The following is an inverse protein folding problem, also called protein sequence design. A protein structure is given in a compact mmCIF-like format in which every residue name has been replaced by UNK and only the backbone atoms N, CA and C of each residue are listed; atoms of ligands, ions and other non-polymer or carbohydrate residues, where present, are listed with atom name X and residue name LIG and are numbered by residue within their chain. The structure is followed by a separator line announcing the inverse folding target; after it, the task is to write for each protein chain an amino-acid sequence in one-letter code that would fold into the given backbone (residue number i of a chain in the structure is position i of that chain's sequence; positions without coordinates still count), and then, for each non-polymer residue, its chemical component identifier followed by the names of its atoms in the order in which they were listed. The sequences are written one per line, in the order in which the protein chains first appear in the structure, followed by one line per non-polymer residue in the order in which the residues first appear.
data_IF_303821444318
#
_entry.id   IF_303821444318
#
_cell.length_a   1.000
_cell.length_b   1.000
_cell.length_c   1.000
_cell.angle_alpha   90.00
_cell.angle_beta   90.00
_cell.angle_gamma   90.00
#
_symmetry.space_group_name_H-M   'P 1'
#
loop_
_entity.id
_entity.type
_entity.pdbx_description
1 polymer ?
#
# COMPACT_ATOMS: atom_id res chain seq x y z
N UNK A 1 -14.58 -1.01 -30.69
CA UNK A 1 -14.90 0.64 -29.79
C UNK A 1 -13.23 1.59 -29.34
N UNK A 2 -13.80 2.87 -29.89
CA UNK A 2 -12.19 3.46 -29.09
C UNK A 2 -11.87 3.82 -28.28
N UNK A 3 -10.71 3.18 -27.04
CA UNK A 3 -10.21 3.56 -26.17
C UNK A 3 -10.48 4.98 -25.73
N UNK A 4 -11.05 5.93 -26.54
CA UNK A 4 -10.97 7.38 -25.67
C UNK A 4 -12.66 7.57 -25.42
N UNK A 5 -13.68 6.34 -25.97
CA UNK A 5 -14.98 6.38 -26.16
C UNK A 5 -15.13 5.45 -24.71
N UNK A 6 -14.59 4.30 -24.05
CA UNK A 6 -14.20 3.69 -23.08
C UNK A 6 -13.71 4.53 -21.84
N UNK A 7 -12.64 5.37 -22.36
CA UNK A 7 -11.87 6.48 -20.82
C UNK A 7 -13.51 7.67 -20.40
N UNK A 8 -14.20 8.23 -21.49
CA UNK A 8 -14.71 9.31 -21.29
C UNK A 8 -16.18 8.34 -20.52
N UNK A 9 -16.36 7.34 -20.74
CA UNK A 9 -17.14 6.93 -19.98
C UNK A 9 -16.61 6.59 -18.74
N UNK A 10 -15.63 6.69 -18.44
CA UNK A 10 -15.03 5.43 -17.09
C UNK A 10 -15.01 6.95 -16.24
N UNK A 11 -14.90 8.09 -17.03
CA UNK A 11 -14.71 9.48 -16.36
C UNK A 11 -16.46 10.22 -15.67
N UNK A 12 -17.16 9.64 -16.27
CA UNK A 12 -18.45 9.65 -15.40
C UNK A 12 -19.05 8.88 -14.64
N UNK A 13 -17.54 7.89 -14.47
CA UNK A 13 -18.40 7.48 -12.86
C UNK A 13 -17.88 7.94 -11.47
N UNK A 14 -18.56 8.09 -10.93
CA UNK A 14 -18.82 9.06 -9.52
C UNK A 14 -18.90 8.07 -8.47
N UNK A 15 -17.88 7.14 -8.05
CA UNK A 15 -17.14 6.39 -6.80
C UNK A 15 -17.57 7.17 -5.74
N UNK A 16 -16.95 8.58 -5.60
CA UNK A 16 -16.32 9.40 -4.34
C UNK A 16 -16.14 10.69 -5.03
N UNK A 17 -16.81 11.71 -4.21
CA UNK A 17 -16.44 13.04 -4.88
C UNK A 17 -14.97 13.49 -4.87
N UNK A 18 -14.12 12.67 -3.98
CA UNK A 18 -13.06 12.97 -3.81
C UNK A 18 -11.78 11.88 -4.60
N UNK A 19 -12.53 11.03 -5.49
CA UNK A 19 -11.67 10.27 -6.45
C UNK A 19 -11.46 11.12 -8.15
N UNK A 20 -10.53 10.81 -8.25
CA UNK A 20 -9.95 11.49 -9.73
C UNK A 20 -9.84 10.44 -10.50
N UNK A 21 -10.32 10.49 -11.76
CA UNK A 21 -9.47 9.27 -12.59
C UNK A 21 -8.55 9.52 -13.11
N UNK A 22 -7.96 9.36 -13.30
CA UNK A 22 -6.25 9.70 -13.96
C UNK A 22 -6.11 8.46 -15.03
N UNK A 23 -5.22 8.94 -16.40
CA UNK A 23 -5.41 8.08 -17.12
C UNK A 23 -3.71 8.22 -17.73
N UNK A 24 -2.88 7.28 -17.92
CA UNK A 24 -1.95 7.46 -18.48
C UNK A 24 -1.35 6.75 -19.89
N UNK A 25 -0.36 7.33 -20.61
CA UNK A 25 -0.35 7.07 -22.17
C UNK A 25 -0.03 5.16 -22.22
N UNK A 26 -0.01 4.99 -21.36
CA UNK A 26 0.50 3.15 -21.08
C UNK A 26 -1.13 2.07 -20.49
N UNK A 27 -2.13 3.08 -20.91
CA UNK A 27 -3.31 2.26 -20.61
C UNK A 27 -3.38 1.80 -19.25
N UNK A 28 -2.75 2.80 -18.32
CA UNK A 28 -3.46 2.36 -16.72
C UNK A 28 -4.55 3.53 -16.70
N UNK A 29 -5.56 2.95 -16.23
CA UNK A 29 -6.43 3.98 -15.54
C UNK A 29 -6.78 3.78 -14.47
N UNK A 30 -6.85 4.77 -13.29
CA UNK A 30 -7.22 4.69 -11.86
C UNK A 30 -7.70 5.66 -11.08
N UNK A 31 -9.02 5.68 -10.38
CA UNK A 31 -9.71 6.48 -9.19
C UNK A 31 -8.56 6.64 -8.45
N UNK A 32 -8.17 8.14 -7.83
CA UNK A 32 -6.66 8.46 -7.05
C UNK A 32 -7.60 9.18 -6.39
N UNK A 33 -7.15 8.83 -4.99
CA UNK A 33 -7.43 10.03 -4.23
C UNK A 33 -5.63 10.24 -3.43
N UNK A 34 -5.73 11.60 -3.51
CA UNK A 34 -4.40 11.74 -2.75
C UNK A 34 -4.92 13.23 -1.90
N UNK A 35 -4.00 13.00 -0.63
CA UNK A 35 -4.08 13.96 0.15
C UNK A 35 -2.79 14.24 0.95
N UNK A 36 -2.70 15.34 2.24
CA UNK A 36 -1.47 14.96 3.08
C UNK A 36 -1.06 14.09 3.64
N UNK A 37 -2.29 12.90 4.03
CA UNK A 37 -1.95 12.25 5.12
C UNK A 37 -1.74 10.76 4.21
N UNK A 38 -2.55 10.53 3.07
CA UNK A 38 -2.94 9.38 2.26
C UNK A 38 -3.13 9.34 0.87
N UNK A 39 -2.22 8.04 0.13
CA UNK A 39 -2.93 7.83 -1.04
C UNK A 39 -3.43 7.05 -1.16
N UNK A 40 -4.77 6.51 -1.61
CA UNK A 40 -5.26 5.69 -2.58
C UNK A 40 -5.94 5.36 -3.51
N UNK A 41 -5.58 3.89 -4.09
CA UNK A 41 -6.40 4.14 -5.42
C UNK A 41 -7.08 2.98 -6.03
N UNK A 42 -7.94 2.83 -7.24
CA UNK A 42 -8.43 1.83 -7.54
C UNK A 42 -8.12 2.22 -9.18
N UNK A 43 -6.66 0.99 -9.24
CA UNK A 43 -6.07 0.67 -10.61
C UNK A 43 -6.57 -0.63 -11.42
N UNK A 44 -6.61 0.17 -12.72
CA UNK A 44 -6.48 -0.68 -13.72
C UNK A 44 -5.59 -0.90 -15.15
N UNK A 45 -5.16 -1.84 -15.56
CA UNK A 45 -4.60 -2.11 -17.06
C UNK A 45 -4.97 -2.40 -18.20
N UNK A 46 -5.37 -1.82 -19.26
CA UNK A 46 -5.56 -2.09 -20.91
C UNK A 46 -3.99 -3.17 -20.98
N UNK A 47 -4.35 -4.22 -21.38
CA UNK A 47 -3.34 -5.18 -22.34
C UNK A 47 -3.11 -3.94 -23.74
N UNK A 48 -1.86 -4.01 -23.43
CA UNK A 48 -1.13 -3.29 -24.76
C UNK A 48 -1.44 -4.20 -26.13
N UNK A 49 -1.35 -4.97 -26.42
CA UNK A 49 -1.34 -6.35 -27.12
C UNK A 49 -2.30 -6.85 -27.36
N UNK A 50 -4.27 -6.80 -26.53
CA UNK A 50 -5.37 -6.85 -27.27
C UNK A 50 -6.48 -5.48 -27.00
N UNK A 51 -7.02 -5.38 -28.07
CA UNK A 51 -7.72 -4.61 -27.93
C UNK A 51 -9.13 -4.16 -26.88
N UNK A 52 -8.92 -2.87 -25.69
CA UNK A 52 -9.65 -2.90 -24.75
C UNK A 52 -9.81 -4.51 -24.24
N UNK A 53 -8.77 -4.97 -23.94
CA UNK A 53 -8.78 -5.89 -22.39
C UNK A 53 -8.35 -5.07 -21.47
N UNK A 54 -9.45 -5.57 -20.51
CA UNK A 54 -8.58 -5.22 -18.82
C UNK A 54 -8.30 -6.37 -18.44
N UNK A 55 -7.02 -6.13 -17.93
CA UNK A 55 -6.09 -7.44 -17.49
C UNK A 55 -6.61 -7.71 -16.06
N UNK A 56 -6.97 -6.87 -15.53
CA UNK A 56 -7.47 -6.61 -13.99
C UNK A 56 -7.56 -5.48 -13.22
N UNK A 57 -7.97 -5.51 -11.87
CA UNK A 57 -7.42 -4.17 -11.15
C UNK A 57 -6.68 -4.63 -9.55
N UNK A 58 -6.56 -3.60 -9.57
CA UNK A 58 -5.66 -3.27 -8.11
C UNK A 58 -6.27 -2.23 -6.87
N UNK A 59 -5.80 -2.34 -5.66
CA UNK A 59 -5.95 -1.26 -5.10
C UNK A 59 -4.60 -1.20 -4.07
N UNK A 60 -4.61 0.15 -4.18
CA UNK A 60 -3.14 0.78 -3.49
C UNK A 60 -3.61 1.66 -2.19
N UNK A 61 -2.75 1.40 -0.94
CA UNK A 61 -2.76 2.77 -0.43
C UNK A 61 -1.59 3.06 -0.09
N UNK A 62 -0.85 4.22 0.19
CA UNK A 62 0.31 4.72 0.47
C UNK A 62 -0.15 5.47 1.70
N UNK A 63 0.86 5.98 2.45
CA UNK A 63 1.18 7.31 3.37
C UNK A 63 2.31 8.21 3.13
N UNK A 64 2.13 9.39 2.40
CA UNK A 64 3.18 10.01 1.85
C UNK A 64 4.35 10.14 3.25
N UNK A 65 3.62 10.60 4.25
CA UNK A 65 5.10 11.04 5.38
C UNK A 65 6.11 9.60 5.32
N UNK A 66 5.75 8.27 4.84
CA UNK A 66 6.59 7.14 5.17
C UNK A 66 7.03 7.42 3.69
N UNK A 67 6.47 7.53 2.57
CA UNK A 67 7.75 7.80 1.50
C UNK A 67 8.18 8.60 1.71
N UNK A 68 8.09 10.23 2.21
CA UNK A 68 9.44 11.06 2.60
C UNK A 68 10.24 10.62 3.52
N UNK A 69 9.97 9.64 4.22
CA UNK A 69 11.20 9.41 5.21
C UNK A 69 11.84 8.33 4.03
N UNK A 70 11.40 6.84 3.50
CA UNK A 70 11.96 6.44 2.73
C UNK A 70 12.98 6.48 1.50
N UNK A 71 12.18 8.05 0.95
CA UNK A 71 12.61 8.80 -0.32
C UNK A 71 12.59 9.76 0.14
N UNK A 72 13.34 11.25 0.00
CA UNK A 72 13.33 12.16 0.78
C UNK A 72 13.02 13.01 -0.92
N UNK A 73 12.99 12.49 -2.07
CA UNK A 73 12.66 12.89 -3.24
C UNK A 73 11.06 13.07 -3.44
N UNK A 74 10.84 11.92 -2.90
CA UNK A 74 8.67 12.08 -2.86
C UNK A 74 7.96 12.90 -3.06
N UNK A 75 7.60 13.50 -4.19
CA UNK A 75 6.79 14.60 -4.45
C UNK A 75 5.64 14.39 -4.49
N UNK A 76 4.74 12.88 -4.54
CA UNK A 76 3.44 12.68 -4.19
C UNK A 76 3.60 11.62 -5.44
N UNK A 77 2.12 10.97 -5.66
CA UNK A 77 1.93 9.84 -6.78
C UNK A 77 2.27 10.24 -8.09
N UNK A 78 3.03 10.58 -8.94
CA UNK A 78 2.51 10.84 -10.32
C UNK A 78 1.92 9.64 -11.18
N UNK A 79 1.85 9.87 -12.38
CA UNK A 79 1.33 9.24 -13.49
C UNK A 79 1.39 8.12 -13.58
N UNK A 80 2.90 7.53 -12.82
CA UNK A 80 3.25 5.86 -12.88
C UNK A 80 2.92 5.32 -11.97
N UNK A 81 3.38 4.06 -12.15
CA UNK A 81 3.16 3.40 -10.32
C UNK A 81 3.44 3.50 -9.01
N UNK A 82 2.19 3.62 -8.29
CA UNK A 82 2.31 4.38 -7.14
C UNK A 82 2.91 3.61 -6.78
N UNK A 83 3.98 4.00 -5.32
CA UNK A 83 4.51 3.49 -4.13
C UNK A 83 2.89 2.81 -3.45
N UNK A 84 3.30 1.78 -2.90
CA UNK A 84 2.46 0.70 -2.27
C UNK A 84 2.26 0.64 -0.99
N UNK A 85 2.03 0.94 0.28
CA UNK A 85 2.16 -0.21 1.47
C UNK A 85 1.30 -1.16 2.06
N UNK A 86 -0.03 -0.97 1.15
CA UNK A 86 -0.66 -2.29 1.43
C UNK A 86 -1.81 -2.85 -0.10
N UNK A 87 -1.40 -3.25 -0.34
CA UNK A 87 -2.32 -4.08 -1.11
C UNK A 87 -2.94 -5.54 -0.88
N UNK A 88 -4.10 -5.63 -1.30
CA UNK A 88 -5.03 -6.54 -1.78
C UNK A 88 -4.21 -8.19 -1.24
N UNK A 89 -3.60 -8.47 -2.19
CA UNK A 89 -2.54 -9.53 -1.79
C UNK A 89 -1.87 -9.64 -0.44
N UNK A 90 -1.51 -8.31 0.34
CA UNK A 90 -0.74 -8.69 1.54
C UNK A 90 -2.11 -8.83 2.91
N UNK A 91 -2.90 -8.00 2.02
CA UNK A 91 -4.29 -8.07 3.19
C UNK A 91 -4.99 -9.64 3.46
N UNK A 92 -4.99 -10.35 2.35
CA UNK A 92 -5.57 -11.48 1.86
C UNK A 92 -4.64 -12.61 2.78
N UNK A 93 -3.38 -12.26 3.33
CA UNK A 93 -2.45 -13.34 4.16
C UNK A 93 -3.22 -12.70 5.58
N UNK A 94 -3.67 -11.11 6.12
CA UNK A 94 -3.75 -11.29 7.34
C UNK A 94 -5.36 -11.38 7.66
N UNK A 95 -5.89 -11.23 6.51
CA UNK A 95 -7.66 -11.95 7.30
C UNK A 95 -8.27 -12.72 6.15
N UNK A 96 -7.02 -13.54 5.55
CA UNK A 96 -7.80 -14.34 4.77
C UNK A 96 -7.90 -14.83 2.82
N UNK A 97 -8.01 -15.42 2.17
CA UNK A 97 -7.82 -15.94 1.04
C UNK A 97 -9.60 -15.26 0.81
N UNK A 98 -9.73 -14.57 -0.31
CA UNK A 98 -11.27 -14.36 -1.21
C UNK A 98 -11.86 -12.63 0.08
N UNK A 99 -10.69 -11.94 0.79
CA UNK A 99 -11.56 -10.86 1.69
C UNK A 99 -11.66 -9.89 0.76
N UNK A 100 -10.32 -9.51 -0.43
CA UNK A 100 -10.56 -8.46 -1.12
C UNK A 100 -10.52 -8.89 -2.35
N UNK A 101 -11.72 -8.68 -3.65
CA UNK A 101 -11.79 -8.50 -5.03
C UNK A 101 -12.10 -9.88 -5.37
N UNK A 102 -12.62 -10.78 -4.46
CA UNK A 102 -12.92 -12.48 -4.98
C UNK A 102 -14.09 -12.22 -6.16
N UNK A 103 -15.04 -11.50 -5.93
CA UNK A 103 -16.16 -10.89 -7.22
C UNK A 103 -15.56 -10.46 -8.74
N UNK A 104 -14.58 -9.64 -8.35
CA UNK A 104 -14.41 -8.87 -9.43
C UNK A 104 -13.16 -9.33 -10.37
N UNK A 105 -11.96 -10.25 -9.43
CA UNK A 105 -10.71 -10.49 -10.25
C UNK A 105 -10.96 -11.56 -11.19
N UNK A 106 -12.45 -12.72 -10.49
CA UNK A 106 -12.68 -13.68 -11.07
C UNK A 106 -13.15 -13.15 -12.68
N UNK A 107 -13.88 -12.48 -12.75
CA UNK A 107 -14.34 -11.71 -13.81
C UNK A 107 -13.42 -10.77 -14.88
N UNK A 108 -11.95 -10.90 -14.31
CA UNK A 108 -10.79 -10.16 -15.66
C UNK A 108 -9.61 -11.91 -15.83
N UNK A 109 -9.33 -11.63 -17.08
CA UNK A 109 -9.40 -10.61 -18.19
C UNK A 109 -10.55 -10.35 -18.59
N UNK A 110 -10.95 -8.77 -18.68
CA UNK A 110 -12.14 -8.52 -19.21
C UNK A 110 -12.00 -7.65 -20.81
N UNK A 111 -13.07 -8.05 -22.01
CA UNK A 111 -13.26 -6.76 -23.23
C UNK A 111 -13.95 -6.10 -23.28
N UNK A 112 -13.82 -5.13 -23.61
CA UNK A 112 -15.16 -4.39 -23.87
C UNK A 112 -15.20 -4.53 -25.73
N UNK A 113 -16.39 -4.79 -26.29
CA UNK A 113 -16.29 -4.84 -27.90
C UNK A 113 -17.48 -4.09 -28.02
N UNK A 114 -18.95 -4.14 -27.28
CA UNK A 114 -19.50 -3.01 -27.27
C UNK A 114 -20.14 -2.17 -26.48
N UNK A 115 -21.81 -1.47 -26.50
CA UNK A 115 -21.80 -0.45 -25.11
C UNK A 115 -22.53 -1.39 -23.88
N UNK A 116 -22.80 -2.81 -24.27
CA UNK A 116 -23.36 -3.39 -23.16
C UNK A 116 -21.84 -4.00 -22.02
N UNK A 117 -20.94 -4.74 -22.91
CA UNK A 117 -19.99 -4.85 -22.20
C UNK A 117 -18.91 -3.34 -21.34
N UNK A 118 -19.39 -2.48 -21.97
CA UNK A 118 -18.83 -1.32 -21.11
C UNK A 118 -20.00 -0.68 -20.15
N UNK A 119 -21.45 -1.14 -20.18
CA UNK A 119 -22.51 -1.08 -19.12
C UNK A 119 -22.05 -2.30 -17.79
N UNK A 120 -21.69 -3.55 -18.26
CA UNK A 120 -21.51 -4.36 -17.21
C UNK A 120 -20.14 -3.92 -16.60
N UNK A 121 -19.15 -3.49 -17.35
CA UNK A 121 -17.77 -3.75 -16.81
C UNK A 121 -17.77 -2.19 -15.82
N UNK A 122 -18.58 -1.51 -16.46
CA UNK A 122 -19.16 -0.22 -14.81
C UNK A 122 -20.04 -0.36 -13.92
N UNK A 123 -20.96 -1.15 -13.85
CA UNK A 123 -21.48 -1.93 -13.03
C UNK A 123 -20.60 -2.65 -11.78
N UNK A 124 -19.66 -3.53 -12.71
CA UNK A 124 -18.33 -4.34 -12.23
C UNK A 124 -17.58 -3.80 -10.89
N UNK A 125 -17.05 -2.89 -12.19
CA UNK A 125 -16.69 -1.24 -10.89
C UNK A 125 -17.32 -0.66 -9.67
N UNK A 126 -18.56 -0.23 -10.06
CA UNK A 126 -19.38 0.01 -8.81
C UNK A 126 -19.42 -0.60 -7.93
N UNK A 127 -19.81 -2.29 -8.08
CA UNK A 127 -19.54 -3.28 -7.17
C UNK A 127 -18.75 -3.56 -6.43
N UNK A 128 -17.96 -3.43 -7.10
CA UNK A 128 -16.52 -3.25 -6.19
C UNK A 128 -15.72 -2.31 -5.43
N UNK A 129 -16.08 -1.13 -6.04
CA UNK A 129 -16.14 -0.24 -5.15
C UNK A 129 -16.76 -0.42 -3.49
N UNK A 130 -18.05 -0.56 -3.93
CA UNK A 130 -18.92 -0.70 -2.74
C UNK A 130 -18.92 -1.89 -1.48
N UNK A 131 -18.15 -2.81 -2.23
CA UNK A 131 -17.74 -4.14 -1.47
C UNK A 131 -16.49 -4.27 -0.83
N UNK A 132 -15.50 -3.60 -1.83
CA UNK A 132 -13.85 -4.30 -1.44
C UNK A 132 -13.65 -2.89 -1.40
N UNK A 133 -13.45 -1.75 -2.17
CA UNK A 133 -12.46 -1.32 -2.33
C UNK A 133 -12.82 -0.10 -1.11
N UNK A 134 -13.91 0.45 -1.05
CA UNK A 134 -14.39 1.23 0.11
C UNK A 134 -14.24 0.78 1.26
N UNK A 135 -14.46 -0.55 1.86
CA UNK A 135 -13.61 -1.13 3.13
C UNK A 135 -12.12 -1.07 3.34
N UNK A 136 -12.02 -1.46 2.11
CA UNK A 136 -10.14 -1.56 1.87
C UNK A 136 -9.44 -0.16 2.76
N UNK A 137 -9.84 0.69 2.08
CA UNK A 137 -9.37 2.08 2.05
C UNK A 137 -10.06 2.37 3.67
N UNK A 138 -10.94 2.49 3.87
CA UNK A 138 -11.62 2.58 5.25
C UNK A 138 -10.85 1.66 6.52
N UNK A 139 -10.20 0.97 6.62
CA UNK A 139 -9.49 -0.22 6.95
C UNK A 139 -8.37 0.62 7.26
N UNK A 140 -7.68 0.70 5.82
CA UNK A 140 -6.07 1.49 5.52
C UNK A 140 -6.52 2.93 6.10
N UNK A 141 -6.79 3.83 6.79
CA UNK A 141 -6.94 5.08 6.62
C UNK A 141 -5.75 5.69 7.83
N UNK A 142 -5.37 4.90 8.58
CA UNK A 142 -4.05 5.74 9.31
C UNK A 142 -2.61 4.80 9.46
N UNK A 143 -1.96 5.63 10.03
CA UNK A 143 -0.36 4.75 10.08
C UNK A 143 -0.55 4.14 11.20
N UNK A 144 -1.25 3.94 12.14
CA UNK A 144 -1.54 3.35 13.19
C UNK A 144 -2.21 1.93 12.99
N UNK A 145 -2.78 1.89 11.94
CA UNK A 145 -3.78 0.77 11.49
C UNK A 145 -2.70 -0.03 11.36
N UNK A 146 -1.60 -0.12 11.26
CA UNK A 146 -0.56 -1.02 11.06
C UNK A 146 0.21 -1.88 12.19
N UNK A 147 0.10 -1.18 13.32
CA UNK A 147 0.33 -1.36 14.63
C UNK A 147 0.45 -2.75 15.35
N UNK A 148 -0.95 -3.19 15.51
CA UNK A 148 -1.32 -4.31 15.50
C UNK A 148 -0.45 -5.81 15.04
N UNK A 149 0.23 -5.10 13.80
CA UNK A 149 0.86 -6.19 12.95
C UNK A 149 2.27 -5.89 13.35
N UNK A 150 2.60 -4.90 13.91
CA UNK A 150 4.06 -4.34 13.67
C UNK A 150 4.77 -5.47 15.46
N UNK A 151 4.27 -6.20 16.10
CA UNK A 151 4.86 -6.29 17.27
C UNK A 151 5.41 -7.79 17.52
N UNK A 152 5.77 -8.40 16.39
CA UNK A 152 6.45 -9.24 16.22
C UNK A 152 8.07 -8.98 16.27
N UNK A 153 8.83 -10.05 16.44
CA UNK A 153 10.00 -10.36 17.27
C UNK A 153 10.49 -9.41 15.65
N UNK A 154 12.03 -8.29 16.65
CA UNK A 154 12.82 -7.36 15.70
C UNK A 154 13.41 -8.38 14.26
N UNK A 155 13.51 -9.34 14.24
CA UNK A 155 14.39 -10.15 13.59
C UNK A 155 12.76 -11.29 12.60
N UNK A 156 11.84 -10.77 12.54
CA UNK A 156 10.65 -11.69 11.89
C UNK A 156 10.40 -10.83 10.75
N UNK A 157 11.39 -10.57 9.72
CA UNK A 157 11.56 -10.23 8.45
C UNK A 157 10.60 -10.81 7.52
N UNK A 158 10.34 -12.03 8.16
CA UNK A 158 9.01 -12.79 7.27
C UNK A 158 8.01 -12.03 7.30
N UNK A 159 7.34 -12.51 8.63
CA UNK A 159 5.81 -11.61 8.65
C UNK A 159 5.98 -10.36 8.62
N UNK A 160 6.54 -9.64 8.76
CA UNK A 160 7.15 -7.96 8.44
C UNK A 160 6.90 -7.43 7.26
N UNK A 161 6.94 -8.63 6.03
CA UNK A 161 7.50 -8.32 4.43
C UNK A 161 5.83 -9.00 3.87
N UNK A 162 5.11 -10.02 4.71
CA UNK A 162 3.63 -10.49 4.53
C UNK A 162 2.84 -9.13 4.91
N UNK A 163 3.16 -7.37 5.71
CA UNK A 163 2.49 -6.86 6.10
C UNK A 163 2.60 -5.49 5.34
N UNK A 164 3.87 -5.25 5.31
CA UNK A 164 4.69 -3.89 5.16
C UNK A 164 5.19 -4.39 2.88
N UNK A 165 5.24 -5.37 3.18
CA UNK A 165 6.08 -5.79 1.53
C UNK A 165 7.11 -5.15 1.59
N UNK A 166 7.80 -4.63 0.57
CA UNK A 166 9.52 -4.26 0.60
C UNK A 166 9.68 -3.15 1.67
N UNK A 167 10.80 -3.26 2.01
CA UNK A 167 11.68 -2.21 2.95
C UNK A 167 10.81 -2.50 4.36
N UNK A 168 10.48 -3.61 4.70
CA UNK A 168 9.26 -3.48 5.83
C UNK A 168 9.89 -3.40 7.36
N UNK A 169 10.93 -3.76 7.33
CA UNK A 169 12.21 -3.42 8.71
C UNK A 169 12.87 -1.61 8.57
N UNK A 170 12.44 -0.76 7.58
CA UNK A 170 12.91 0.42 7.90
C UNK A 170 11.38 1.10 7.43
N UNK A 171 10.10 0.57 7.15
CA UNK A 171 8.55 0.65 7.14
C UNK A 171 8.37 0.83 8.82
N UNK A 172 8.73 -0.80 9.33
CA UNK A 172 8.29 -0.83 10.93
C UNK A 172 8.62 0.72 12.03
N UNK A 173 10.30 0.70 11.41
CA UNK A 173 11.17 1.91 12.04
C UNK A 173 10.12 3.22 11.81
N UNK A 174 9.70 3.44 10.88
CA UNK A 174 9.03 4.93 10.47
C UNK A 174 7.81 5.07 11.09
N UNK A 175 6.90 3.31 10.85
CA UNK A 175 5.66 3.27 11.83
C UNK A 175 5.52 3.35 12.96
N UNK A 176 6.67 2.85 13.59
CA UNK A 176 7.11 3.47 15.25
C UNK A 176 6.95 4.45 15.66
N UNK A 177 8.02 5.18 14.98
CA UNK A 177 8.36 6.51 15.45
C UNK A 177 7.33 7.36 15.29
N UNK A 178 6.47 7.38 14.10
CA UNK A 178 5.74 8.27 13.94
C UNK A 178 4.37 8.17 15.20
N UNK A 179 4.36 7.03 15.48
CA UNK A 179 3.06 6.13 16.53
C UNK A 179 3.48 6.94 17.77
N UNK A 180 5.11 6.98 17.84
CA UNK A 180 5.60 7.38 19.50
C UNK A 180 5.69 5.90 19.97
N UNK A 181 5.82 4.98 19.06
CA UNK A 181 5.64 3.66 19.64
C UNK A 181 6.80 3.58 21.05
N UNK A 182 6.35 2.91 22.55
CA UNK A 182 7.27 2.80 22.52
C UNK A 182 9.22 1.98 22.74
N UNK A 183 8.67 0.91 22.35
CA UNK A 183 9.76 0.27 21.61
C UNK A 183 10.76 1.08 20.68
N UNK A 184 10.47 2.15 20.03
CA UNK A 184 10.83 2.60 18.55
C UNK A 184 12.30 3.37 18.95
N UNK A 185 12.93 3.43 20.01
CA UNK A 185 14.50 3.79 20.51
C UNK A 185 14.89 2.66 20.53
N UNK A 186 14.43 1.40 21.12
CA UNK A 186 15.09 0.06 21.30
C UNK A 186 15.59 -0.41 19.86
N UNK A 187 14.47 -0.39 18.92
CA UNK A 187 14.32 -0.98 17.64
C UNK A 187 15.18 -0.58 16.94
N UNK A 188 15.53 0.69 16.68
CA UNK A 188 16.41 1.71 16.15
C UNK A 188 17.76 1.13 16.67
N UNK A 189 18.36 1.42 17.53
CA UNK A 189 19.27 1.02 18.21
C UNK A 189 19.67 -0.73 18.06
N UNK A 190 18.59 -1.50 18.42
CA UNK A 190 19.39 -3.03 17.93
C UNK A 190 19.61 -3.24 16.99
N UNK A 191 18.74 -2.47 15.62
CA UNK A 191 19.05 -2.80 14.03
C UNK A 191 20.36 -2.04 13.78
N UNK A 192 20.46 -0.83 14.42
CA UNK A 192 22.09 0.09 14.06
C UNK A 192 23.63 -0.93 14.31
N UNK A 193 22.91 -1.50 15.87
CA UNK A 193 24.13 -2.71 16.54
C UNK A 193 24.03 -3.48 15.32
N UNK A 194 23.30 -4.25 15.03
CA UNK A 194 23.36 -5.70 14.49
C UNK A 194 23.73 -5.28 12.94
N UNK A 195 23.14 -4.17 12.43
CA UNK A 195 24.14 -3.76 10.71
C UNK A 195 25.42 -3.40 10.76
N UNK A 196 26.04 -2.20 12.38
CA UNK A 196 27.29 -2.35 12.22
C UNK A 196 28.38 -3.93 12.44
N UNK A 197 27.83 -4.36 13.24
CA UNK A 197 27.86 -6.11 13.37
C UNK A 197 28.87 -6.84 11.87
N UNK A 198 27.30 -6.98 11.09
CA UNK A 198 27.06 -7.34 10.28
C UNK A 198 28.44 -6.64 9.53
N UNK A 199 28.48 -5.26 9.44
CA UNK A 199 29.43 -4.61 8.00
C UNK A 199 30.71 -5.20 8.79
N UNK A 200 31.26 -5.32 9.88
CA UNK A 200 32.63 -5.86 10.29
C UNK A 200 32.79 -7.18 10.12
N UNK A 201 31.78 -8.14 10.20
CA UNK A 201 32.08 -9.53 9.68
C UNK A 201 32.56 -9.40 8.45
N UNK A 202 31.26 -9.10 7.38
CA UNK A 202 31.35 -9.38 5.85
C UNK A 202 31.99 -7.24 5.53
N UNK A 203 33.07 -7.21 5.45
CA UNK A 203 33.82 -5.91 4.96
C UNK A 203 33.80 -5.85 3.37
N UNK A 204 33.55 -6.47 2.79
CA UNK A 204 33.46 -6.58 1.53
C UNK A 204 32.07 -6.64 0.72
N UNK A 205 30.97 -6.69 1.73
CA UNK A 205 29.87 -7.11 0.98
C UNK A 205 28.63 -5.18 1.02
N UNK A 206 28.72 -5.40 -0.37
CA UNK A 206 28.06 -4.11 -0.58
C UNK A 206 26.78 -4.02 -0.57
N UNK A 207 26.26 -4.89 0.22
CA UNK A 207 24.57 -4.88 0.14
C UNK A 207 24.72 -4.80 1.94
N UNK A 208 25.26 -4.83 2.74
CA UNK A 208 25.90 -4.99 3.83
C UNK A 208 25.74 -3.26 4.07
N UNK A 209 26.58 -2.49 3.19
CA UNK A 209 27.40 -1.23 3.33
C UNK A 209 26.04 -0.25 2.74
N UNK A 210 25.36 -0.55 1.67
CA UNK A 210 24.25 0.52 1.47
C UNK A 210 23.09 -0.23 2.54
N UNK A 211 22.91 -0.98 2.91
CA UNK A 211 21.50 -1.03 3.84
C UNK A 211 21.53 -0.51 5.24
N UNK A 212 23.49 0.17 5.60
CA UNK A 212 23.74 0.57 7.18
C UNK A 212 23.25 2.18 6.87
N UNK A 213 23.89 2.56 5.51
CA UNK A 213 23.98 3.90 4.87
C UNK A 213 22.79 4.43 4.88
N UNK A 214 21.84 3.42 4.43
CA UNK A 214 20.20 3.75 4.00
C UNK A 214 19.56 3.69 5.42
N UNK A 215 20.13 3.04 6.73
CA UNK A 215 18.96 2.79 7.60
C UNK A 215 19.56 4.35 8.54
N UNK A 216 21.25 4.30 8.66
CA UNK A 216 21.40 5.97 9.63
C UNK A 216 20.99 6.98 8.42
N UNK A 217 20.39 6.96 7.35
CA UNK A 217 19.89 8.43 6.74
C UNK A 217 18.84 8.33 7.00
N UNK A 218 17.82 7.61 7.21
CA UNK A 218 16.51 7.24 7.80
C UNK A 218 16.44 7.90 9.03
N UNK A 219 17.38 7.21 10.02
CA UNK A 219 17.94 7.33 11.42
C UNK A 219 17.66 8.39 11.77
N UNK A 220 18.56 9.05 11.26
CA UNK A 220 19.16 10.73 11.22
C UNK A 220 17.79 11.75 11.01
N UNK A 221 17.17 11.39 9.71
CA UNK A 221 15.57 12.10 9.16
C UNK A 221 14.79 11.78 10.22
N UNK A 222 14.24 10.60 10.93
CA UNK A 222 13.38 10.08 11.91
C UNK A 222 13.95 11.25 13.47
N UNK A 223 14.93 11.56 13.50
CA UNK A 223 14.98 11.81 15.09
C UNK A 223 15.09 13.62 14.59
N UNK A 224 15.61 13.75 13.91
CA UNK A 224 14.54 15.31 13.23
C UNK A 224 13.14 15.47 13.04
N UNK A 225 12.24 14.54 13.09
CA UNK A 225 10.89 15.17 12.96
C UNK A 225 10.31 14.64 14.18
N UNK A 226 9.22 15.73 14.81
CA UNK A 226 8.74 15.42 15.38
C UNK A 226 7.38 13.93 15.35
N UNK A 227 6.87 13.00 16.06
CA UNK A 227 5.75 11.90 15.89
C UNK A 227 4.85 12.68 15.43
N UNK A 228 3.71 11.90 14.63
CA UNK A 228 2.46 12.32 13.97
C UNK A 228 1.43 12.01 15.24
N UNK A 229 1.41 11.05 15.88
CA UNK A 229 0.47 10.40 16.82
C UNK A 229 1.65 10.67 18.03
N UNK A 230 0.41 10.43 19.24
CA UNK A 230 0.79 10.10 20.73
C UNK A 230 0.40 8.27 20.35
N UNK A 231 1.50 7.97 21.42
CA UNK A 231 1.10 6.81 22.18
C UNK A 231 -0.04 6.45 22.56
N UNK A 232 -0.75 5.26 22.22
CA UNK A 232 -1.89 4.82 22.99
C UNK A 232 -1.90 2.98 22.62
N UNK A 233 -1.77 2.45 23.57
CA UNK A 233 -1.35 1.13 23.51
C UNK A 233 -2.98 0.20 22.88
N UNK A 234 -4.13 1.26 22.96
CA UNK A 234 -5.47 0.51 22.43
C UNK A 234 -5.24 0.23 20.51
N UNK A 235 -3.65 1.27 20.35
CA UNK A 235 -4.01 0.82 18.86
C UNK A 235 -3.88 -0.57 18.70
N UNK A 236 -3.08 -0.82 19.83
CA UNK A 236 -2.26 -2.80 19.48
C UNK A 236 -3.45 -3.50 19.06
N UNK A 237 -4.42 -2.75 19.69
CA UNK A 237 -5.66 -4.41 19.36
C UNK A 237 -5.90 -4.31 17.83
N UNK A 238 -6.18 -5.35 17.15
CA UNK A 238 -6.72 -5.45 16.19
C UNK A 238 -8.01 -5.09 15.60
N UNK A 239 -8.43 -4.45 14.50
CA UNK A 239 -9.62 -4.53 14.40
C UNK A 239 -10.39 -5.11 13.46
N UNK A 240 -11.67 -5.86 13.26
CA UNK A 240 -12.10 -6.40 11.80
C UNK A 240 -11.92 -6.04 11.00
N UNK A 241 -11.68 -6.64 9.70
CA UNK A 241 -12.16 -6.32 8.39
C UNK A 241 -12.92 -7.28 7.99
N UNK A 242 -14.54 -6.55 7.61
CA UNK A 242 -15.67 -6.95 7.29
C UNK A 242 -16.11 -7.86 8.04
N UNK A 243 -15.95 -8.01 9.86
CA UNK A 243 -16.28 -9.35 10.79
C UNK A 243 -15.41 -10.17 10.81
N UNK A 244 -14.12 -9.83 9.92
CA UNK A 244 -13.19 -10.96 10.03
C UNK A 244 -11.78 -10.48 10.62
N UNK A 245 -11.64 -11.13 11.75
CA UNK A 245 -10.35 -10.07 12.44
C UNK A 245 -9.08 -11.22 11.78
N UNK A 246 -7.84 -10.29 11.79
CA UNK A 246 -7.30 -11.09 11.37
C UNK A 246 -6.14 -12.44 11.89
N UNK A 247 -5.55 -13.24 11.01
CA UNK A 247 -5.44 -14.32 11.56
C UNK A 247 -4.04 -14.60 12.87
N UNK A 248 -4.05 -15.23 13.57
CA UNK A 248 -3.31 -14.62 15.18
C UNK A 248 -1.31 -15.12 14.99
N UNK A 249 -1.76 -15.72 13.27
CA UNK A 249 0.32 -16.30 12.82
C UNK A 249 0.24 -15.44 11.55
N UNK A 250 0.69 -14.45 11.86
CA UNK A 250 1.95 -13.76 10.92
C UNK A 250 3.17 -14.16 10.71
#
# INVERSE_FOLDING_TARGET
MDRAYILANFEKLNFSPDLKLIINRSGYFGFRQENEVKYQSLDGKFNDHKENEISGVNLNVCFPVLEKCLNPTFNGVGDGEAPSHMRPYLHNVLFGEDTVGSMLTSKFPFVIHNEDDLIQIKSLLIDFWNFDAKPFFDYWSNLSDFLPFLEVDFEDYRSMNNVLGVDAILKKMIIWWQCSHPKSLDFINHREQKLIALRQSEPKNQKVEKALIQFLEIKQRLLQTSPLLEWNEALLQPKPYKGVFPKANI
#
